data_IF_559658094465
#
_entry.id   IF_559658094465
#
_cell.length_a   1.000
_cell.length_b   1.000
_cell.length_c   1.000
_cell.angle_alpha   90.00
_cell.angle_beta   90.00
_cell.angle_gamma   90.00
#
_symmetry.space_group_name_H-M   'P 1'
#
loop_
_entity.id
_entity.type
_entity.pdbx_description
1 polymer ?
#
# COMPACT_ATOMS: atom_id res chain seq x y z
N UNK A 1 -8.34 29.26 -9.91
CA UNK A 1 -7.82 29.10 -10.82
C UNK A 1 -6.02 28.93 -10.75
N UNK A 2 -5.73 27.73 -10.89
CA UNK A 2 -4.34 27.21 -11.20
C UNK A 2 -4.05 27.13 -12.59
N UNK A 3 -2.78 27.83 -12.64
CA UNK A 3 -2.38 27.81 -14.46
C UNK A 3 -2.24 26.12 -15.41
N UNK A 4 -2.54 26.09 -16.18
CA UNK A 4 -2.76 25.12 -16.95
C UNK A 4 -1.27 24.41 -17.54
N UNK A 5 0.05 25.16 -17.13
CA UNK A 5 1.18 24.81 -17.81
C UNK A 5 2.03 24.06 -17.56
N UNK A 6 1.92 23.50 -15.75
CA UNK A 6 2.89 22.26 -15.30
C UNK A 6 3.11 20.74 -15.76
N UNK A 7 2.60 20.42 -17.08
CA UNK A 7 2.40 18.97 -17.40
C UNK A 7 3.81 19.41 -18.37
N UNK A 8 5.13 19.21 -17.81
CA UNK A 8 6.39 18.86 -18.54
C UNK A 8 5.65 17.67 -19.46
N UNK A 9 6.06 17.80 -20.51
CA UNK A 9 6.03 16.48 -21.79
C UNK A 9 7.29 15.81 -21.22
N UNK A 10 7.03 14.38 -21.22
CA UNK A 10 8.19 13.38 -20.94
C UNK A 10 9.33 14.15 -22.01
N UNK A 11 10.98 13.97 -21.82
CA UNK A 11 11.37 14.12 -22.27
C UNK A 11 11.88 13.69 -23.64
N UNK A 12 11.21 13.48 -24.90
CA UNK A 12 11.42 12.88 -26.41
C UNK A 12 12.70 12.99 -26.84
N UNK A 13 14.28 12.06 -26.09
CA UNK A 13 15.16 12.12 -26.98
C UNK A 13 14.48 10.84 -27.84
N UNK A 14 14.61 11.94 -29.11
CA UNK A 14 14.62 11.26 -30.81
C UNK A 14 16.06 10.69 -30.90
N UNK A 15 15.73 9.43 -30.05
CA UNK A 15 16.42 8.29 -31.06
C UNK A 15 16.03 7.84 -32.05
N UNK A 16 16.64 7.61 -33.14
CA UNK A 16 15.41 7.05 -34.16
C UNK A 16 16.03 5.61 -34.47
N UNK A 17 15.96 5.00 -33.64
CA UNK A 17 16.39 3.61 -33.77
C UNK A 17 15.43 2.82 -33.41
N UNK A 18 14.58 3.43 -31.86
CA UNK A 18 13.91 2.05 -32.00
C UNK A 18 12.23 2.40 -31.36
N UNK A 19 11.54 2.62 -32.33
CA UNK A 19 9.85 2.54 -32.27
C UNK A 19 9.22 1.36 -31.59
N UNK A 20 9.83 0.48 -30.83
CA UNK A 20 9.01 -0.16 -30.28
C UNK A 20 8.92 -0.14 -28.60
N UNK A 21 7.70 -0.56 -28.38
CA UNK A 21 7.60 -0.37 -27.19
C UNK A 21 8.52 -1.47 -26.27
N UNK A 22 8.62 -0.95 -24.92
CA UNK A 22 9.47 -2.45 -24.11
C UNK A 22 8.51 -2.75 -23.68
N UNK A 23 8.25 -4.39 -23.49
CA UNK A 23 7.39 -5.57 -23.57
C UNK A 23 7.98 -5.27 -21.61
N UNK A 24 7.46 -5.68 -20.42
CA UNK A 24 6.93 -5.68 -19.89
C UNK A 24 6.05 -7.16 -19.10
N UNK A 25 6.78 -8.70 -18.36
CA UNK A 25 5.84 -9.16 -17.70
C UNK A 25 5.32 -9.18 -16.52
N UNK A 26 4.32 -8.85 -16.00
CA UNK A 26 4.19 -8.42 -14.26
C UNK A 26 4.10 -9.86 -13.39
N UNK A 27 4.32 -10.68 -12.54
CA UNK A 27 3.66 -11.63 -11.79
C UNK A 27 3.24 -10.92 -10.52
N UNK A 28 1.68 -11.38 -10.17
CA UNK A 28 1.29 -10.94 -9.06
C UNK A 28 -0.01 -12.24 -8.67
N UNK A 29 0.84 -13.29 -7.53
CA UNK A 29 -0.58 -13.77 -7.58
C UNK A 29 -2.45 -13.75 -7.08
N UNK A 30 -2.85 -12.07 -6.92
CA UNK A 30 -3.97 -11.43 -6.26
C UNK A 30 -4.17 -10.68 -7.79
N UNK A 31 -4.99 -11.28 -8.62
CA UNK A 31 -5.86 -10.43 -9.75
C UNK A 31 -6.04 -9.09 -9.21
N UNK A 32 -5.65 -8.10 -9.96
CA UNK A 32 -5.39 -6.76 -9.53
C UNK A 32 -6.68 -5.68 -9.89
N UNK A 33 -7.75 -6.53 -10.94
CA UNK A 33 -9.06 -5.86 -11.26
C UNK A 33 -10.00 -6.51 -10.20
N UNK A 34 -9.68 -7.69 -9.49
CA UNK A 34 -10.54 -8.37 -8.66
C UNK A 34 -10.32 -7.78 -7.19
N UNK A 35 -9.04 -7.39 -7.15
CA UNK A 35 -8.44 -7.09 -5.42
C UNK A 35 -8.24 -5.59 -5.19
N UNK A 36 -8.50 -5.13 -4.46
CA UNK A 36 -8.02 -3.49 -3.86
C UNK A 36 -6.84 -2.70 -3.26
N UNK A 37 -5.76 -4.11 -3.26
CA UNK A 37 -4.74 -3.62 -1.68
C UNK A 37 -4.05 -2.96 -2.55
N UNK A 38 -3.08 -1.95 -1.53
CA UNK A 38 -1.93 -1.11 -2.27
C UNK A 38 -1.41 -1.86 -3.15
N UNK A 39 -0.72 -3.10 -3.35
CA UNK A 39 0.23 -3.71 -4.40
C UNK A 39 -1.12 -3.73 -5.66
N UNK A 40 -1.97 -4.22 -5.71
CA UNK A 40 -2.72 -4.01 -6.75
C UNK A 40 -3.34 -2.85 -7.58
N UNK A 41 -3.14 -1.50 -6.50
CA UNK A 41 -3.24 -0.79 -7.10
C UNK A 41 -2.31 -0.08 -7.79
N UNK A 42 -0.94 -0.53 -7.05
CA UNK A 42 0.25 -0.03 -7.40
C UNK A 42 0.60 -0.56 -9.51
N UNK A 43 0.05 -1.60 -9.19
CA UNK A 43 0.38 -2.25 -10.20
C UNK A 43 -0.29 -1.89 -11.66
N UNK A 44 -1.96 -1.38 -11.21
CA UNK A 44 -3.30 -0.76 -12.23
C UNK A 44 -2.68 0.33 -13.04
N UNK A 45 -2.17 1.22 -11.65
CA UNK A 45 -2.02 2.44 -11.92
C UNK A 45 -0.69 2.93 -12.55
N UNK A 46 0.52 1.93 -12.39
CA UNK A 46 1.85 2.21 -13.27
C UNK A 46 1.26 1.41 -14.51
N UNK A 47 0.75 0.38 -14.67
CA UNK A 47 0.06 0.10 -16.25
C UNK A 47 -0.74 1.17 -16.82
N UNK A 48 -1.66 1.15 -16.10
CA UNK A 48 -2.59 2.64 -17.39
C UNK A 48 -1.44 3.91 -17.57
N UNK A 49 -0.72 4.45 -16.21
CA UNK A 49 -0.04 5.28 -16.99
C UNK A 49 1.04 5.18 -17.79
N UNK A 50 1.22 4.14 -18.18
CA UNK A 50 2.82 3.84 -18.82
C UNK A 50 2.14 3.04 -19.92
N UNK A 51 1.07 2.86 -19.98
CA UNK A 51 0.35 2.19 -22.20
C UNK A 51 1.13 2.84 -23.19
N UNK A 52 1.80 4.20 -22.76
CA UNK A 52 1.63 4.86 -24.47
C UNK A 52 3.25 4.47 -24.60
N UNK A 53 4.11 3.95 -23.51
CA UNK A 53 5.81 3.67 -23.36
C UNK A 53 6.00 2.01 -23.47
N UNK A 54 5.11 1.35 -22.63
CA UNK A 54 5.72 0.03 -22.38
C UNK A 54 4.07 -0.67 -22.79
N UNK A 55 4.70 -2.00 -23.10
CA UNK A 55 3.46 -2.85 -23.71
C UNK A 55 3.27 -4.00 -22.19
N UNK A 56 2.46 -3.80 -21.35
CA UNK A 56 2.68 -4.67 -20.08
C UNK A 56 1.88 -5.75 -20.48
N UNK A 57 2.19 -6.79 -19.92
CA UNK A 57 1.05 -8.17 -19.67
C UNK A 57 1.14 -8.32 -17.98
N UNK A 58 0.37 -8.80 -17.11
CA UNK A 58 -0.11 -9.15 -15.99
C UNK A 58 -0.55 -10.21 -15.89
N UNK A 59 0.13 -10.95 -14.78
CA UNK A 59 0.10 -12.87 -15.15
C UNK A 59 -0.39 -12.71 -13.66
N UNK A 60 -1.21 -13.52 -13.28
CA UNK A 60 -2.25 -13.51 -12.11
C UNK A 60 -3.01 -14.62 -11.80
N UNK A 61 -2.98 -15.41 -10.55
CA UNK A 61 -3.36 -16.37 -10.44
C UNK A 61 -5.24 -16.07 -10.57
N UNK A 62 -5.85 -17.30 -10.76
CA UNK A 62 -7.06 -17.86 -10.99
C UNK A 62 -7.63 -17.74 -10.21
N UNK A 63 -8.13 -16.63 -9.51
CA UNK A 63 -8.94 -16.01 -7.69
C UNK A 63 -9.84 -15.67 -8.30
N UNK A 64 -11.21 -16.40 -7.50
CA UNK A 64 -12.13 -15.28 -7.90
C UNK A 64 -12.69 -15.65 -9.00
N UNK A 65 -13.20 -16.77 -9.32
CA UNK A 65 -13.12 -17.15 -10.78
C UNK A 65 -12.73 -16.87 -11.61
N UNK A 66 -11.39 -15.95 -11.97
CA UNK A 66 -11.06 -15.65 -12.79
C UNK A 66 -10.08 -16.40 -13.82
N UNK A 67 -10.31 -16.98 -14.98
CA UNK A 67 -10.32 -18.21 -15.92
C UNK A 67 -9.84 -17.52 -17.28
N UNK A 68 -10.37 -16.18 -17.86
CA UNK A 68 -10.42 -16.00 -18.87
C UNK A 68 -9.43 -14.70 -19.10
N UNK A 69 -8.71 -14.20 -20.13
CA UNK A 69 -8.26 -13.11 -20.03
C UNK A 69 -8.95 -11.88 -19.89
N UNK A 70 -8.59 -10.74 -19.08
CA UNK A 70 -9.29 -9.25 -18.50
C UNK A 70 -8.56 -8.73 -19.76
N UNK A 71 -8.88 -7.49 -19.72
CA UNK A 71 -8.28 -6.03 -20.20
C UNK A 71 -8.85 -4.96 -19.47
N UNK A 72 -8.01 -4.39 -19.02
CA UNK A 72 -7.98 -3.18 -17.78
C UNK A 72 -7.29 -2.13 -18.18
N UNK A 73 -8.19 -1.09 -18.85
CA UNK A 73 -6.94 0.86 -19.08
C UNK A 73 -5.96 -0.13 -20.43
N UNK A 74 -6.20 -0.78 -20.99
CA UNK A 74 -5.89 -1.26 -22.55
C UNK A 74 -4.44 -2.35 -21.70
N UNK A 75 -4.66 -2.77 -20.82
CA UNK A 75 -3.24 -4.02 -20.39
C UNK A 75 -4.01 -5.03 -20.36
N UNK A 76 -3.52 -6.06 -20.66
CA UNK A 76 -3.95 -7.58 -20.61
C UNK A 76 -3.35 -8.26 -19.42
N UNK A 77 -4.68 -8.66 -18.38
CA UNK A 77 -4.16 -10.14 -17.49
C UNK A 77 -4.85 -10.90 -17.78
N UNK A 78 -3.45 -12.17 -18.00
CA UNK A 78 -3.88 -13.05 -17.85
C UNK A 78 -4.01 -14.30 -17.20
N UNK A 79 -4.75 -14.91 -16.76
CA UNK A 79 -4.70 -16.21 -15.84
C UNK A 79 -3.71 -16.79 -15.90
N UNK A 80 -3.15 -17.24 -14.99
CA UNK A 80 -2.25 -17.91 -14.50
C UNK A 80 -2.73 -19.23 -13.57
N UNK A 81 -2.93 -20.78 -13.32
CA UNK A 81 -3.05 -21.84 -12.37
C UNK A 81 -2.44 -21.51 -10.91
N UNK A 82 -3.75 -20.80 -9.71
CA UNK A 82 -3.78 -20.94 -8.71
C UNK A 82 -5.27 -21.54 -7.76
N UNK A 83 -4.81 -21.50 -6.58
CA UNK A 83 -6.07 -21.54 -6.04
C UNK A 83 -6.59 -20.99 -5.24
N UNK A 84 -8.01 -20.71 -4.59
CA UNK A 84 -8.59 -20.12 -3.62
C UNK A 84 -8.23 -20.32 -2.44
N UNK A 85 -7.34 -21.38 -2.13
CA UNK A 85 -7.08 -21.73 -1.04
C UNK A 85 -6.34 -20.50 -0.15
N UNK A 86 -5.99 -20.53 1.26
CA UNK A 86 -5.25 -19.83 2.00
C UNK A 86 -4.08 -19.86 1.20
N UNK A 87 -3.21 -18.24 1.52
CA UNK A 87 -2.07 -17.82 1.51
C UNK A 87 -1.24 -18.88 2.66
N UNK A 88 -0.63 -19.29 2.31
CA UNK A 88 0.55 -19.18 1.32
C UNK A 88 0.26 -20.06 0.43
N UNK A 89 -0.71 -21.53 -0.17
CA UNK A 89 -0.35 -22.53 -0.95
C UNK A 89 -0.45 -21.95 -2.10
N UNK A 90 -1.96 -20.88 -2.23
CA UNK A 90 -2.33 -20.40 -3.92
C UNK A 90 -1.13 -19.95 -4.43
N UNK A 91 -0.06 -19.08 -3.49
CA UNK A 91 1.16 -18.39 -3.88
C UNK A 91 2.30 -19.55 -4.39
N UNK A 92 2.48 -20.83 -3.69
CA UNK A 92 2.94 -21.48 -4.33
C UNK A 92 2.66 -22.67 -5.68
N UNK A 93 1.35 -22.88 -5.82
CA UNK A 93 0.84 -23.74 -6.64
C UNK A 93 0.78 -22.12 -7.95
N UNK A 94 0.53 -20.39 -7.38
CA UNK A 94 0.99 -19.94 -8.89
C UNK A 94 2.66 -19.72 -9.91
N UNK A 95 3.50 -19.59 -8.28
CA UNK A 95 4.66 -20.14 -8.80
C UNK A 95 5.14 -21.13 -9.42
N UNK A 96 4.66 -22.37 -9.22
CA UNK A 96 4.83 -23.42 -10.25
C UNK A 96 4.30 -23.48 -11.48
N UNK A 97 2.88 -23.25 -11.74
CA UNK A 97 2.31 -22.85 -12.94
C UNK A 97 3.23 -21.70 -13.40
N UNK A 98 3.27 -20.62 -13.40
CA UNK A 98 4.66 -19.95 -14.05
C UNK A 98 5.49 -20.24 -14.56
N UNK A 99 6.55 -21.28 -13.29
CA UNK A 99 7.81 -21.74 -13.46
C UNK A 99 7.00 -21.85 -15.20
N UNK A 100 6.27 -22.98 -15.20
CA UNK A 100 6.38 -23.92 -16.57
C UNK A 100 5.95 -23.55 -17.56
N UNK A 101 5.98 -21.69 -17.40
CA UNK A 101 5.39 -21.11 -18.79
C UNK A 101 6.57 -19.94 -19.12
N UNK A 102 7.78 -20.54 -18.67
CA UNK A 102 9.02 -19.66 -18.64
C UNK A 102 9.61 -19.27 -20.72
N UNK A 103 9.15 -20.66 -21.59
CA UNK A 103 9.29 -20.52 -22.78
C UNK A 103 8.39 -19.68 -23.47
N UNK A 104 7.12 -19.52 -22.91
CA UNK A 104 6.01 -19.06 -23.30
C UNK A 104 5.74 -17.48 -23.12
N UNK A 105 6.27 -16.99 -22.29
CA UNK A 105 6.29 -15.71 -21.78
C UNK A 105 7.76 -15.01 -22.23
N UNK A 106 7.41 -14.09 -22.82
CA UNK A 106 8.35 -13.56 -23.83
C UNK A 106 8.43 -11.97 -23.09
N UNK A 107 9.30 -11.19 -22.98
CA UNK A 107 9.32 -10.25 -22.45
C UNK A 107 10.60 -9.41 -22.36
N UNK A 108 10.97 -8.30 -22.50
CA UNK A 108 12.33 -7.28 -22.35
C UNK A 108 12.53 -7.53 -20.71
N UNK A 109 11.28 -7.24 -19.87
CA UNK A 109 11.99 -7.09 -18.43
C UNK A 109 10.71 -8.31 -18.07
N UNK A 110 11.07 -8.49 -16.75
CA UNK A 110 10.23 -9.18 -15.75
C UNK A 110 10.10 -8.49 -14.50
N UNK A 111 8.67 -8.39 -13.75
CA UNK A 111 8.95 -7.91 -12.71
C UNK A 111 7.66 -8.53 -12.27
N UNK A 112 8.05 -9.16 -10.43
CA UNK A 112 7.68 -9.38 -9.36
C UNK A 112 7.44 -9.07 -8.42
N UNK A 113 5.78 -8.95 -8.07
CA UNK A 113 5.89 -8.27 -7.04
C UNK A 113 5.49 -9.26 -5.41
N UNK A 114 6.41 -8.83 -4.33
CA UNK A 114 6.47 -9.75 -3.44
C UNK A 114 6.62 -11.24 -3.27
N UNK A 115 6.51 -12.14 -3.44
CA UNK A 115 6.90 -13.53 -3.65
C UNK A 115 6.58 -14.34 -4.57
N UNK A 116 5.52 -13.45 -5.82
CA UNK A 116 5.11 -14.06 -6.80
C UNK A 116 5.48 -14.49 -7.88
N UNK A 117 6.83 -14.02 -7.80
CA UNK A 117 7.36 -14.38 -9.12
C UNK A 117 8.66 -15.47 -9.07
N UNK A 118 8.60 -16.08 -7.63
CA UNK A 118 9.92 -16.45 -7.52
C UNK A 118 10.02 -18.11 -8.53
N UNK A 119 9.14 -18.53 -8.69
CA UNK A 119 9.19 -20.07 -9.06
C UNK A 119 9.61 -19.02 -10.83
N UNK A 120 9.08 -18.36 -11.47
CA UNK A 120 9.46 -18.13 -13.06
C UNK A 120 11.26 -17.82 -13.10
N UNK A 121 11.42 -16.62 -12.02
CA UNK A 121 12.64 -16.27 -11.56
C UNK A 121 14.12 -17.73 -11.50
N UNK A 122 13.20 -18.75 -11.10
CA UNK A 122 14.34 -19.59 -10.28
C UNK A 122 14.48 -20.72 -11.86
N UNK A 123 13.12 -20.85 -13.18
CA UNK A 123 13.24 -21.53 -14.23
C UNK A 123 14.39 -20.51 -15.40
N UNK A 124 13.98 -19.34 -14.83
CA UNK A 124 14.63 -18.40 -16.36
C UNK A 124 15.99 -18.88 -15.49
N UNK A 125 16.91 -18.68 -14.46
CA UNK A 125 18.36 -18.60 -13.91
C UNK A 125 18.77 -20.29 -14.18
N UNK A 126 17.51 -21.34 -13.90
CA UNK A 126 17.98 -22.92 -14.72
C UNK A 126 18.27 -23.14 -16.19
N UNK A 127 17.30 -22.37 -16.68
CA UNK A 127 17.13 -22.13 -18.80
C UNK A 127 18.84 -21.12 -18.50
N UNK A 128 19.15 -20.86 -18.05
CA UNK A 128 20.31 -19.76 -18.08
C UNK A 128 19.82 -18.42 -19.27
N UNK A 129 19.25 -18.19 -19.24
CA UNK A 129 17.84 -16.83 -19.63
C UNK A 129 18.62 -15.97 -19.59
N UNK A 130 19.21 -15.14 -19.77
CA UNK A 130 19.69 -13.44 -19.33
C UNK A 130 18.72 -12.51 -19.69
N UNK A 131 17.85 -12.38 -18.91
CA UNK A 131 16.94 -11.46 -18.68
C UNK A 131 16.74 -10.53 -17.51
N UNK A 132 16.85 -9.75 -17.77
CA UNK A 132 15.91 -8.56 -16.20
C UNK A 132 15.15 -8.99 -15.62
N UNK A 133 15.26 -9.46 -14.58
CA UNK A 133 14.65 -9.50 -13.90
C UNK A 133 14.37 -8.53 -12.20
N UNK A 134 12.82 -7.58 -12.07
CA UNK A 134 12.90 -6.95 -11.23
C UNK A 134 11.73 -7.26 -9.93
N UNK A 135 12.63 -7.06 -8.72
CA UNK A 135 11.86 -7.48 -7.76
C UNK A 135 11.50 -6.61 -6.57
N UNK A 136 10.51 -6.66 -6.77
CA UNK A 136 9.17 -5.30 -6.39
C UNK A 136 8.95 -5.79 -4.96
N UNK A 137 9.42 -5.19 -4.02
CA UNK A 137 9.27 -5.41 -2.82
C UNK A 137 8.22 -4.29 -1.72
N UNK A 138 7.04 -4.17 -0.80
CA UNK A 138 6.03 -3.22 -0.51
C UNK A 138 5.70 -3.12 0.97
N UNK A 139 6.48 -4.28 1.51
CA UNK A 139 6.71 -4.61 3.10
C UNK A 139 7.27 -5.87 2.93
N UNK A 140 8.44 -5.24 3.89
CA UNK A 140 9.43 -6.23 3.97
C UNK A 140 9.45 -7.62 4.87
N UNK A 141 8.84 -9.04 4.29
CA UNK A 141 8.29 -9.52 5.26
C UNK A 141 8.88 -10.13 6.15
N UNK A 142 10.54 -9.74 6.59
CA UNK A 142 11.46 -10.39 7.30
C UNK A 142 10.79 -8.75 8.50
N UNK A 143 10.77 -8.21 8.39
CA UNK A 143 10.53 -6.85 9.37
C UNK A 143 9.18 -7.61 10.01
N UNK A 144 8.14 -7.78 9.11
CA UNK A 144 6.60 -7.68 8.75
C UNK A 144 6.99 -8.83 10.23
N UNK A 145 7.67 -9.83 10.04
CA UNK A 145 7.52 -11.40 10.84
C UNK A 145 7.71 -11.16 12.51
N UNK A 146 9.76 -10.11 12.32
CA UNK A 146 9.58 -9.49 13.46
C UNK A 146 8.74 -8.75 14.64
N UNK A 147 8.00 -7.68 13.85
CA UNK A 147 6.98 -7.41 15.16
C UNK A 147 6.23 -7.97 15.24
N UNK A 148 5.43 -8.62 14.13
CA UNK A 148 4.21 -9.07 14.70
C UNK A 148 4.87 -10.77 15.70
N UNK A 149 6.19 -10.91 15.93
CA UNK A 149 6.23 -11.81 17.01
C UNK A 149 6.28 -11.67 18.14
N UNK A 150 6.61 -10.32 18.42
CA UNK A 150 6.60 -9.61 19.49
C UNK A 150 5.46 -9.46 20.23
N UNK A 151 4.00 -9.87 19.75
CA UNK A 151 2.98 -9.51 20.22
C UNK A 151 2.78 -10.35 21.55
N UNK A 152 2.29 -9.57 22.46
CA UNK A 152 2.41 -10.40 23.72
C UNK A 152 1.24 -11.68 24.02
N UNK A 153 0.38 -12.20 23.22
CA UNK A 153 -0.39 -12.80 23.41
C UNK A 153 -1.04 -13.60 21.71
N UNK A 154 0.07 -14.56 21.64
CA UNK A 154 0.13 -15.23 20.14
C UNK A 154 -1.39 -16.20 20.09
N UNK A 155 -2.57 -16.21 19.58
CA UNK A 155 -3.51 -17.30 19.61
C UNK A 155 -2.42 -18.02 18.13
N UNK A 156 -3.02 -19.18 18.35
CA UNK A 156 -2.68 -20.08 17.99
C UNK A 156 -2.96 -20.31 16.32
N UNK A 157 -3.78 -19.11 15.73
CA UNK A 157 -3.73 -18.57 14.48
C UNK A 157 -2.80 -18.17 14.11
N UNK A 158 -2.12 -16.92 14.74
CA UNK A 158 -1.32 -16.05 14.92
C UNK A 158 0.14 -16.46 14.70
N UNK A 159 0.17 -17.61 15.35
CA UNK A 159 1.81 -18.60 14.96
C UNK A 159 1.90 -19.25 14.56
N UNK A 160 0.80 -19.41 13.80
CA UNK A 160 0.90 -20.49 12.39
C UNK A 160 0.80 -19.10 10.73
N UNK A 161 0.26 -18.25 11.24
CA UNK A 161 0.30 -17.42 10.07
C UNK A 161 2.28 -16.49 10.40
N UNK A 162 2.20 -16.20 11.59
CA UNK A 162 4.02 -16.31 11.65
C UNK A 162 5.38 -17.82 10.85
N UNK A 163 4.64 -18.80 11.34
CA UNK A 163 5.25 -19.63 10.57
C UNK A 163 5.32 -19.15 8.89
N UNK A 164 4.09 -18.95 8.27
CA UNK A 164 3.94 -18.36 7.22
C UNK A 164 4.74 -17.70 6.77
N UNK A 165 4.85 -16.99 7.39
CA UNK A 165 5.97 -15.17 7.09
C UNK A 165 6.85 -15.53 7.16
N UNK A 166 7.45 -16.18 8.14
CA UNK A 166 9.24 -16.30 8.07
C UNK A 166 9.41 -17.28 6.76
N UNK A 167 8.45 -18.43 6.34
CA UNK A 167 8.78 -19.04 5.30
C UNK A 167 9.14 -17.90 3.86
N UNK A 168 7.68 -17.42 3.59
CA UNK A 168 7.72 -16.59 2.56
C UNK A 168 9.03 -15.32 2.89
N UNK A 169 9.43 -14.77 3.94
CA UNK A 169 10.30 -13.98 4.15
C UNK A 169 11.36 -14.41 3.37
N UNK A 170 11.98 -15.99 3.78
CA UNK A 170 12.90 -16.41 3.04
C UNK A 170 13.34 -16.46 1.43
N UNK A 171 11.82 -16.48 0.75
CA UNK A 171 11.37 -16.74 -0.39
C UNK A 171 11.48 -15.30 -0.59
N UNK A 172 11.31 -14.32 -0.54
CA UNK A 172 11.87 -12.97 -0.94
C UNK A 172 12.98 -12.68 -0.90
N UNK A 173 13.71 -13.42 0.55
CA UNK A 173 14.96 -12.37 0.33
C UNK A 173 15.96 -13.30 -0.77
N UNK A 174 15.61 -14.22 -0.78
CA UNK A 174 16.28 -15.54 -1.93
C UNK A 174 16.14 -15.05 -3.47
N UNK A 175 14.50 -14.14 -3.96
CA UNK A 175 14.24 -13.78 -4.86
C UNK A 175 15.07 -12.29 -5.07
N UNK A 176 14.83 -11.49 -3.94
CA UNK A 176 15.87 -10.39 -3.96
C UNK A 176 17.24 -10.54 -4.09
N UNK A 177 17.96 -11.60 -3.56
CA UNK A 177 19.14 -11.76 -4.36
C UNK A 177 19.44 -11.97 -5.59
N UNK A 178 18.58 -12.97 -6.15
CA UNK A 178 18.47 -13.13 -7.95
C UNK A 178 18.18 -11.79 -8.89
N UNK A 179 17.43 -11.32 -7.86
CA UNK A 179 17.08 -10.32 -9.19
C UNK A 179 17.99 -9.29 -9.50
N UNK A 180 18.10 -8.85 -10.65
CA UNK A 180 18.49 -7.73 -11.37
C UNK A 180 18.86 -6.46 -10.33
N UNK A 181 17.15 -6.23 -10.22
CA UNK A 181 16.94 -5.31 -9.62
C UNK A 181 16.37 -5.50 -8.53
N UNK A 182 15.87 -4.75 -7.03
CA UNK A 182 14.90 -4.64 -6.39
C UNK A 182 14.53 -3.36 -6.03
N UNK A 183 13.12 -3.50 -6.39
CA UNK A 183 12.31 -1.86 -6.33
C UNK A 183 11.64 -2.05 -5.12
N UNK A 184 11.42 -0.79 -4.10
CA UNK A 184 11.05 -0.77 -2.77
C UNK A 184 10.53 0.53 -2.43
N UNK A 185 9.40 0.68 -1.44
CA UNK A 185 8.68 1.79 -1.54
C UNK A 185 9.25 3.04 -0.62
N UNK A 186 9.71 2.76 0.09
CA UNK A 186 10.48 3.69 0.93
C UNK A 186 12.48 3.72 1.46
N UNK A 187 12.81 4.59 2.17
CA UNK A 187 14.35 4.68 2.37
C UNK A 187 14.43 3.65 3.56
N UNK A 188 13.35 3.60 4.42
CA UNK A 188 13.42 2.84 5.40
C UNK A 188 12.84 1.49 4.97
N UNK A 189 12.23 0.65 4.39
CA UNK A 189 12.17 -0.58 3.34
C UNK A 189 13.48 -0.92 2.82
N UNK A 190 14.18 0.05 1.93
CA UNK A 190 15.34 -0.09 1.85
C UNK A 190 16.15 -0.18 2.76
N UNK A 191 16.34 0.11 3.97
CA UNK A 191 17.43 -0.10 4.65
C UNK A 191 16.88 -1.02 5.44
N UNK A 192 16.06 -1.85 5.45
CA UNK A 192 15.51 -3.37 6.17
C UNK A 192 15.89 -4.21 5.25
N UNK A 193 15.36 -4.04 3.96
CA UNK A 193 16.31 -5.29 2.86
C UNK A 193 17.63 -5.24 2.55
N UNK A 194 18.62 -3.76 3.09
CA UNK A 194 20.14 -4.65 3.34
C UNK A 194 20.38 -5.14 4.35
N UNK A 195 19.83 -4.84 5.55
CA UNK A 195 19.80 -5.16 6.47
C UNK A 195 19.50 -6.31 7.08
N UNK A 196 18.39 -6.94 6.66
CA UNK A 196 17.35 -8.49 6.89
C UNK A 196 17.77 -9.23 5.53
N UNK A 197 17.93 -8.80 4.30
CA UNK A 197 18.15 -9.57 3.51
C UNK A 197 19.70 -9.62 2.55
N UNK A 198 20.48 -9.14 3.45
CA UNK A 198 21.80 -8.81 3.09
C UNK A 198 22.05 -8.58 1.11
N UNK A 199 21.31 -7.55 0.85
CA UNK A 199 21.28 -7.10 -0.71
C UNK A 199 21.84 -5.57 -0.93
N UNK A 200 23.55 -5.63 -1.93
CA UNK A 200 23.62 -4.63 -1.79
C UNK A 200 22.92 -3.34 -2.22
N UNK A 201 22.88 -2.28 -1.93
CA UNK A 201 21.95 -1.46 -1.84
C UNK A 201 22.28 -0.61 -3.31
N UNK A 202 23.40 -1.20 -3.88
CA UNK A 202 23.29 -0.19 -5.57
C UNK A 202 22.25 -1.30 -6.49
N UNK A 203 21.57 -2.47 -5.86
CA UNK A 203 21.02 -3.20 -6.35
C UNK A 203 19.18 -2.32 -5.73
N UNK A 204 19.35 -1.51 -4.94
CA UNK A 204 18.16 -1.11 -4.59
C UNK A 204 17.27 0.34 -5.46
N UNK A 205 16.38 0.22 -5.41
CA UNK A 205 15.35 1.15 -6.30
C UNK A 205 14.28 1.65 -5.43
N UNK A 206 14.12 3.31 -4.65
CA UNK A 206 13.21 3.53 -4.27
C UNK A 206 12.43 4.14 -5.10
N UNK A 207 10.78 3.67 -5.20
CA UNK A 207 9.95 4.00 -6.20
C UNK A 207 8.53 3.71 -5.08
N UNK A 208 7.85 5.62 -4.22
CA UNK A 208 6.74 5.11 -3.78
C UNK A 208 5.71 5.04 -4.67
N UNK A 209 4.60 4.50 -3.44
CA UNK A 209 3.20 3.87 -3.83
C UNK A 209 2.69 5.68 -4.06
N UNK A 210 1.53 5.93 -4.99
CA UNK A 210 1.46 7.23 -5.55
C UNK A 210 0.17 7.53 -4.87
N UNK A 211 -1.12 8.34 -4.98
CA UNK A 211 -2.39 8.66 -5.01
C UNK A 211 -3.10 9.18 -6.05
N UNK A 212 -4.59 8.81 -5.95
CA UNK A 212 -4.93 9.43 -7.79
C UNK A 212 -5.74 10.68 -6.79
N UNK A 213 -5.41 11.98 -7.00
CA UNK A 213 -5.15 12.82 -7.22
C UNK A 213 -6.95 13.70 -7.38
N UNK A 214 -7.23 12.81 -8.31
CA UNK A 214 -8.61 12.93 -8.78
C UNK A 214 -9.53 12.61 -8.14
N UNK A 215 -9.24 11.27 -7.95
CA UNK A 215 -10.31 10.55 -7.24
C UNK A 215 -10.35 10.82 -5.82
N UNK A 216 -8.89 10.98 -4.92
CA UNK A 216 -8.95 11.24 -3.44
C UNK A 216 -8.71 13.00 -3.90
N UNK A 217 -9.68 13.90 -3.84
CA UNK A 217 -10.01 15.09 -3.54
C UNK A 217 -10.79 15.75 -2.45
N UNK A 218 -11.06 16.98 -2.03
CA UNK A 218 -12.24 17.48 -0.91
C UNK A 218 -13.21 17.60 -1.54
N UNK A 219 -14.44 17.21 -1.32
CA UNK A 219 -15.78 17.09 -1.64
C UNK A 219 -16.87 17.97 -0.21
N UNK A 220 -17.84 18.54 -0.81
CA UNK A 220 -18.91 19.17 0.34
C UNK A 220 -19.74 17.99 0.63
N UNK A 221 -20.25 17.33 -0.19
CA UNK A 221 -21.05 16.72 0.04
C UNK A 221 -20.74 14.80 1.54
N UNK A 222 -21.15 15.33 2.58
CA UNK A 222 -21.43 14.31 3.57
C UNK A 222 -21.98 13.70 3.91
N UNK A 223 -23.36 13.74 3.49
CA UNK A 223 -24.89 13.13 3.89
C UNK A 223 -24.89 11.48 3.53
N UNK A 224 -24.18 10.89 2.75
CA UNK A 224 -24.03 9.54 2.62
C UNK A 224 -23.32 9.14 3.67
N UNK A 225 -22.36 9.95 4.52
CA UNK A 225 -21.64 9.25 5.42
C UNK A 225 -22.05 9.25 5.94
N UNK A 226 -23.33 10.66 6.65
CA UNK A 226 -23.83 10.99 8.08
C UNK A 226 -24.14 9.73 8.44
N UNK A 227 -25.58 9.30 6.98
CA UNK A 227 -26.18 7.41 7.04
C UNK A 227 -25.17 6.42 7.73
N UNK A 228 -24.57 6.46 7.00
CA UNK A 228 -23.41 5.26 7.23
C UNK A 228 -22.96 5.30 8.61
N UNK A 229 -22.92 6.63 9.27
CA UNK A 229 -22.11 6.38 10.28
C UNK A 229 -23.26 6.59 11.89
N UNK A 230 -24.70 6.70 11.09
CA UNK A 230 -25.59 6.55 12.21
C UNK A 230 -25.99 7.60 12.15
N UNK A 231 -26.03 8.82 11.87
CA UNK A 231 -26.42 10.19 12.30
C UNK A 231 -25.56 11.60 12.10
N UNK A 232 -25.68 12.52 12.68
CA UNK A 232 -24.92 13.72 13.23
C UNK A 232 -24.20 13.31 14.10
N UNK A 233 -22.98 14.05 13.96
CA UNK A 233 -21.44 14.27 15.24
C UNK A 233 -20.80 15.21 14.99
N UNK A 234 -20.23 15.69 15.84
CA UNK A 234 -19.24 16.88 15.84
C UNK A 234 -18.17 16.24 14.96
N UNK A 235 -17.76 15.81 15.55
CA UNK A 235 -15.86 14.82 14.87
C UNK A 235 -15.61 13.71 14.77
N UNK A 236 -15.31 13.31 13.90
CA UNK A 236 -15.27 12.33 13.01
C UNK A 236 -13.55 11.69 13.13
N UNK A 237 -13.28 10.63 13.64
CA UNK A 237 -11.97 10.41 13.74
C UNK A 237 -11.61 9.12 12.77
N UNK A 238 -10.81 9.08 11.71
CA UNK A 238 -11.48 7.91 10.60
C UNK A 238 -9.66 7.04 10.66
N UNK A 239 -9.84 6.11 10.72
CA UNK A 239 -9.27 5.00 10.38
C UNK A 239 -9.36 4.45 9.29
N UNK A 240 -8.33 4.17 8.43
CA UNK A 240 -8.15 2.81 7.12
C UNK A 240 -7.32 1.99 7.06
N UNK A 241 -7.66 0.79 6.64
CA UNK A 241 -6.86 -0.15 7.17
C UNK A 241 -6.81 -1.55 7.40
N UNK A 242 -6.31 -2.74 7.44
CA UNK A 242 -6.58 -4.29 7.31
C UNK A 242 -6.25 -3.93 9.15
N UNK A 243 -7.09 -4.96 9.53
CA UNK A 243 -7.45 -4.99 11.22
C UNK A 243 -6.58 -6.11 12.03
N UNK A 244 -5.19 -5.87 11.39
CA UNK A 244 -3.70 -6.71 11.72
C UNK A 244 -3.07 -6.12 13.01
N UNK A 245 -2.23 -6.70 13.91
CA UNK A 245 -1.96 -6.22 14.71
C UNK A 245 -0.65 -5.33 14.52
N UNK A 246 0.14 -5.15 13.42
CA UNK A 246 0.64 -3.80 13.24
C UNK A 246 0.30 -2.63 12.89
N UNK A 247 -1.14 -2.69 12.41
CA UNK A 247 -1.79 -1.67 12.11
C UNK A 247 -2.54 -1.05 13.62
N UNK A 248 -2.40 -1.65 14.95
CA UNK A 248 -2.51 -0.93 16.28
C UNK A 248 -3.34 -0.18 16.60
N UNK A 249 -4.75 -0.85 15.77
CA UNK A 249 -6.17 -0.31 16.35
C UNK A 249 -6.79 -0.48 17.54
N UNK A 250 -5.64 -0.91 18.53
CA UNK A 250 -6.05 -1.07 19.87
C UNK A 250 -5.35 0.11 20.52
N UNK A 251 -4.55 0.84 20.47
CA UNK A 251 -4.00 2.42 20.96
C UNK A 251 -5.54 3.48 20.45
N UNK A 252 -5.73 3.27 19.46
CA UNK A 252 -6.78 4.27 19.22
C UNK A 252 -8.03 3.71 20.05
N UNK A 253 -8.32 2.62 20.35
CA UNK A 253 -9.22 2.50 20.79
C UNK A 253 -9.08 2.85 22.63
N UNK A 254 -7.62 2.60 23.06
CA UNK A 254 -7.26 3.08 24.51
C UNK A 254 -7.35 4.97 24.51
N UNK A 255 -6.78 5.34 23.27
CA UNK A 255 -7.15 6.82 23.10
C UNK A 255 -8.52 7.55 23.06
N UNK A 256 -9.33 6.58 22.51
CA UNK A 256 -10.54 7.19 22.67
C UNK A 256 -11.22 7.75 24.09
N UNK A 257 -11.13 6.67 24.77
CA UNK A 257 -11.08 7.20 26.15
C UNK A 257 -10.81 8.75 27.00
N UNK A 258 -9.75 9.19 26.39
CA UNK A 258 -9.62 10.70 27.07
C UNK A 258 -10.07 11.54 25.94
N UNK A 259 -10.12 11.10 25.14
CA UNK A 259 -10.87 11.72 23.99
C UNK A 259 -12.34 11.75 23.92
N UNK A 260 -13.24 10.78 24.12
CA UNK A 260 -14.70 11.29 24.52
C UNK A 260 -14.28 11.52 26.44
N UNK A 261 -13.58 12.06 27.11
CA UNK A 261 -13.76 12.72 27.91
C UNK A 261 -14.20 14.28 27.97
N UNK A 262 -13.25 14.56 26.89
CA UNK A 262 -13.14 16.24 26.06
C UNK A 262 -14.40 16.32 25.33
N UNK A 263 -14.74 15.43 24.27
CA UNK A 263 -15.44 15.35 23.11
C UNK A 263 -16.37 14.37 22.96
N UNK A 264 -17.11 14.30 23.52
CA UNK A 264 -18.55 13.17 23.70
C UNK A 264 -18.85 12.51 22.37
N UNK A 265 -19.69 13.78 21.61
CA UNK A 265 -19.72 13.54 20.11
C UNK A 265 -18.95 13.51 18.99
N UNK A 266 -17.94 12.79 19.46
CA UNK A 266 -16.70 12.14 18.61
C UNK A 266 -17.13 10.81 18.15
N UNK A 267 -17.33 10.40 16.83
CA UNK A 267 -17.06 9.00 16.27
C UNK A 267 -15.89 8.83 15.64
N UNK A 268 -15.21 7.26 15.99
CA UNK A 268 -14.48 6.92 15.68
C UNK A 268 -14.83 5.65 14.66
N UNK A 269 -14.32 6.11 13.24
CA UNK A 269 -14.81 5.33 11.90
C UNK A 269 -13.79 4.59 11.59
N UNK A 270 -14.40 3.06 11.13
CA UNK A 270 -12.79 2.05 10.76
C UNK A 270 -13.37 1.72 10.17
N UNK A 271 -12.61 1.69 8.94
CA UNK A 271 -13.03 1.30 7.42
C UNK A 271 -11.20 0.08 7.66
N UNK A 272 -11.59 -1.20 7.02
CA UNK A 272 -11.58 -2.38 6.56
C UNK A 272 -11.96 -3.39 7.57
N UNK A 273 -11.09 -4.98 7.26
CA UNK A 273 -11.35 -5.98 7.83
C UNK A 273 -10.08 -6.86 8.15
N UNK A 274 -10.33 -7.69 9.15
CA UNK A 274 -9.26 -8.58 9.42
C UNK A 274 -9.37 -9.74 10.49
N UNK A 275 -8.24 -10.66 11.06
CA UNK A 275 -8.62 -11.27 11.81
C UNK A 275 -8.49 -11.06 13.22
N UNK A 276 -8.45 -9.72 13.36
CA UNK A 276 -8.55 -8.73 14.78
C UNK A 276 -9.92 -8.31 14.85
N UNK A 277 -11.19 -8.12 14.00
CA UNK A 277 -12.11 -7.14 13.85
C UNK A 277 -13.36 -7.16 15.25
N UNK A 278 -13.46 -8.93 15.47
CA UNK A 278 -14.02 -9.52 16.67
C UNK A 278 -13.67 -8.97 17.83
N UNK A 279 -11.87 -9.39 17.97
CA UNK A 279 -11.37 -8.90 19.48
C UNK A 279 -11.32 -7.65 19.44
N UNK A 280 -11.64 -6.73 18.13
CA UNK A 280 -11.28 -4.98 18.50
C UNK A 280 -12.51 -4.25 19.34
N UNK A 281 -13.73 -5.17 18.31
CA UNK A 281 -15.15 -4.74 18.58
C UNK A 281 -15.47 -5.02 20.20
N UNK A 282 -14.68 -6.04 20.79
CA UNK A 282 -14.85 -7.01 22.36
C UNK A 282 -14.19 -5.70 23.21
N UNK A 283 -12.86 -5.69 22.93
CA UNK A 283 -11.72 -4.83 23.38
C UNK A 283 -12.70 -3.20 23.46
N UNK A 284 -13.34 -2.53 22.29
CA UNK A 284 -14.20 -1.63 22.52
C UNK A 284 -15.02 -1.63 23.78
N UNK A 285 -15.91 -2.44 23.68
CA UNK A 285 -16.25 -2.84 25.12
C UNK A 285 -16.16 -2.89 26.39
N UNK A 286 -14.88 -3.47 26.51
CA UNK A 286 -14.29 -3.91 27.78
C UNK A 286 -13.54 -2.50 28.20
N UNK A 287 -13.24 -1.32 27.42
CA UNK A 287 -12.77 0.00 27.72
C UNK A 287 -13.78 0.77 27.72
N UNK A 288 -15.39 0.64 27.50
CA UNK A 288 -16.26 1.81 27.68
C UNK A 288 -16.72 2.53 26.47
N UNK A 289 -16.34 2.47 25.74
CA UNK A 289 -15.98 3.41 24.35
C UNK A 289 -16.50 3.00 23.30
N UNK A 290 -17.49 1.67 22.82
CA UNK A 290 -18.06 1.32 21.62
C UNK A 290 -19.06 1.55 21.25
N UNK A 291 -19.89 2.58 21.59
CA UNK A 291 -21.02 3.52 21.04
C UNK A 291 -20.40 4.09 20.53
N UNK A 292 -19.40 4.70 20.46
CA UNK A 292 -18.62 5.91 19.57
C UNK A 292 -17.90 5.10 18.51
N UNK A 293 -17.65 3.83 18.15
CA UNK A 293 -16.62 2.79 17.45
C UNK A 293 -17.93 2.61 16.47
N UNK A 294 -17.45 2.93 15.30
CA UNK A 294 -18.36 2.32 14.15
C UNK A 294 -17.33 1.30 12.86
N UNK A 295 -17.46 0.02 13.36
CA UNK A 295 -16.27 -0.38 12.72
C UNK A 295 -17.38 -1.06 10.91
N UNK A 296 -17.28 -0.35 9.23
CA UNK A 296 -18.15 -0.41 7.99
C UNK A 296 -17.24 -1.95 7.87
N UNK A 297 -16.33 -2.35 7.93
CA UNK A 297 -15.49 -3.43 7.11
C UNK A 297 -15.22 -3.12 6.09
N UNK A 298 -15.36 -3.77 4.88
CA UNK A 298 -14.83 -2.94 3.53
C UNK A 298 -16.04 -2.44 2.76
N UNK A 299 -15.34 -1.14 2.51
CA UNK A 299 -16.55 -0.23 1.94
C UNK A 299 -16.00 -0.10 0.13
N UNK A 300 -16.66 0.31 -0.50
CA UNK A 300 -16.66 0.35 -2.07
C UNK A 300 -15.96 1.29 -2.16
N UNK A 301 -14.71 0.84 -2.82
CA UNK A 301 -13.25 1.97 -3.14
C UNK A 301 -13.89 3.77 -4.18
N UNK A 302 -15.33 3.65 -4.17
CA UNK A 302 -15.64 4.86 -4.68
C UNK A 302 -16.34 5.82 -3.37
N UNK A 303 -16.59 4.94 -2.50
CA UNK A 303 -17.14 5.75 -1.11
C UNK A 303 -16.07 6.19 0.04
N UNK A 304 -14.59 5.62 -0.22
CA UNK A 304 -13.49 5.72 0.51
C UNK A 304 -12.86 7.43 0.29
N UNK A 305 -13.03 8.40 -1.06
CA UNK A 305 -12.94 9.51 -1.02
C UNK A 305 -13.84 10.21 0.24
N UNK A 306 -15.12 10.21 -0.20
CA UNK A 306 -16.04 11.11 0.93
C UNK A 306 -15.96 10.99 2.41
N UNK A 307 -15.29 9.13 2.76
CA UNK A 307 -15.53 8.66 4.36
C UNK A 307 -14.26 9.24 4.94
N UNK A 308 -12.74 9.78 3.75
CA UNK A 308 -11.89 10.81 4.32
C UNK A 308 -12.28 12.13 3.93
N UNK A 309 -12.61 12.71 3.11
CA UNK A 309 -13.47 14.49 3.14
C UNK A 309 -14.31 14.80 4.47
N UNK A 310 -15.11 13.59 4.76
CA UNK A 310 -15.86 13.96 6.15
C UNK A 310 -15.32 13.93 7.33
N UNK A 311 -13.81 13.42 7.12
CA UNK A 311 -13.18 13.24 8.80
C UNK A 311 -12.61 14.38 9.18
N UNK A 312 -12.22 14.27 10.75
CA UNK A 312 -11.99 15.84 10.53
C UNK A 312 -10.10 15.43 10.84
N UNK A 313 -9.89 14.02 10.94
CA UNK A 313 -8.78 13.32 11.05
C UNK A 313 -8.61 12.11 10.87
N UNK A 314 -7.33 11.94 10.40
CA UNK A 314 -7.38 10.33 9.79
C UNK A 314 -6.49 10.08 10.73
N UNK A 315 -6.41 8.73 12.06
CA UNK A 315 -5.44 8.34 12.58
C UNK A 315 -4.69 7.23 11.98
N UNK A 316 -3.65 7.00 12.25
CA UNK A 316 -2.91 5.90 11.70
C UNK A 316 -1.91 5.42 12.99
N UNK A 317 -2.01 4.54 13.86
CA UNK A 317 -1.89 4.03 14.93
C UNK A 317 -0.93 2.92 14.66
N UNK A 318 -0.19 2.73 13.52
CA UNK A 318 0.42 1.87 13.02
C UNK A 318 1.68 2.13 14.01
N UNK A 319 2.42 0.15 14.20
CA UNK A 319 3.48 0.02 14.99
C UNK A 319 5.11 -0.60 13.97
N UNK A 320 4.30 -0.62 12.32
CA UNK A 320 5.26 -1.15 11.85
C UNK A 320 4.71 -1.04 10.12
N UNK A 321 5.20 -0.02 9.14
CA UNK A 321 4.73 0.74 8.22
C UNK A 321 5.83 0.87 6.75
N UNK A 322 5.47 0.23 5.63
CA UNK A 322 6.77 0.45 4.58
C UNK A 322 6.29 1.77 3.95
N UNK A 323 5.09 2.33 4.16
CA UNK A 323 4.80 3.41 3.17
C UNK A 323 3.77 4.39 3.89
N UNK A 324 2.66 4.11 3.82
CA UNK A 324 1.41 3.98 4.72
C UNK A 324 0.74 5.00 3.41
N UNK A 325 -0.08 4.05 2.63
CA UNK A 325 -0.85 4.62 1.46
C UNK A 325 -1.93 5.25 1.63
N UNK A 326 -2.75 4.39 3.12
CA UNK A 326 -3.86 5.82 3.72
C UNK A 326 -3.77 6.87 3.93
N UNK A 327 -2.68 7.26 4.13
CA UNK A 327 -1.94 8.96 4.91
C UNK A 327 -1.55 9.21 3.83
N UNK A 328 -1.22 9.04 2.37
CA UNK A 328 -1.48 9.68 1.31
C UNK A 328 -2.71 10.21 0.54
N UNK A 329 -3.83 9.06 0.68
CA UNK A 329 -5.26 9.56 0.50
C UNK A 329 -6.10 10.63 0.85
N UNK A 330 -5.48 10.30 2.52
CA UNK A 330 -6.31 11.38 3.66
C UNK A 330 -5.65 12.96 3.25
N UNK A 331 -4.00 13.09 2.92
CA UNK A 331 -3.67 14.20 2.24
C UNK A 331 -4.26 14.66 1.15
N UNK A 332 -3.91 13.63 0.15
CA UNK A 332 -4.74 14.42 -1.09
C UNK A 332 -6.48 15.04 -0.48
N UNK A 333 -6.97 14.28 0.28
CA UNK A 333 -8.35 14.76 0.77
C UNK A 333 -8.82 16.03 1.80
N UNK A 334 -7.21 16.61 1.51
CA UNK A 334 -6.59 17.92 2.46
C UNK A 334 -7.03 17.42 3.99
N UNK A 335 -6.99 16.30 4.57
CA UNK A 335 -6.91 16.08 5.90
C UNK A 335 -5.91 16.36 6.79
N UNK A 336 -5.75 16.63 8.36
CA UNK A 336 -4.81 16.26 8.73
C UNK A 336 -4.21 15.06 9.05
N UNK A 337 -3.19 14.56 9.37
CA UNK A 337 -2.79 13.22 9.56
C UNK A 337 -2.33 13.15 11.10
N UNK A 338 -2.68 11.91 11.82
CA UNK A 338 -2.28 11.67 13.60
C UNK A 338 -1.40 10.20 13.26
N UNK A 339 -0.61 10.06 13.41
CA UNK A 339 0.73 8.85 12.87
C UNK A 339 1.68 8.61 14.07
N UNK A 340 1.67 7.41 14.32
CA UNK A 340 3.11 7.08 15.08
C UNK A 340 4.17 7.31 14.35
N UNK A 341 6.04 8.10 14.51
CA UNK A 341 6.59 8.10 14.06
C UNK A 341 7.57 6.84 13.72
N UNK A 342 6.88 5.74 12.81
CA UNK A 342 7.33 4.64 12.71
C UNK A 342 7.68 4.36 10.96
N UNK A 343 8.78 3.16 10.85
CA UNK A 343 8.74 2.76 9.70
C UNK A 343 9.62 3.97 8.01
N UNK A 344 8.69 4.04 7.15
CA UNK A 344 8.40 4.76 6.45
C UNK A 344 7.25 5.86 6.54
N UNK A 345 6.47 6.04 7.47
CA UNK A 345 5.38 7.17 7.75
C UNK A 345 6.47 8.78 7.99
N UNK A 346 7.24 8.97 8.25
CA UNK A 346 8.03 9.59 8.25
C UNK A 346 8.86 10.28 6.65
N UNK A 347 8.48 9.32 6.19
CA UNK A 347 8.39 10.20 4.53
C UNK A 347 7.26 10.31 3.73
N UNK A 348 6.18 10.52 4.14
CA UNK A 348 4.94 10.65 3.69
C UNK A 348 4.07 11.63 4.83
N UNK A 349 4.66 11.77 5.87
CA UNK A 349 4.41 12.90 6.89
C UNK A 349 5.13 13.65 7.34
N UNK A 350 5.07 15.09 7.13
CA UNK A 350 5.95 16.19 7.43
C UNK A 350 5.26 16.32 8.84
N UNK A 351 5.74 16.21 9.86
CA UNK A 351 5.90 16.36 11.35
C UNK A 351 5.45 18.20 11.39
N UNK A 352 4.32 18.11 11.99
CA UNK A 352 4.00 19.41 12.38
C UNK A 352 3.42 20.67 11.14
N UNK A 353 3.76 19.89 10.11
CA UNK A 353 3.19 20.27 8.95
C UNK A 353 2.15 19.94 7.82
N UNK A 354 2.42 18.64 8.07
CA UNK A 354 0.99 18.15 7.03
C UNK A 354 0.26 17.06 8.02
N UNK A 355 1.19 16.83 9.58
CA UNK A 355 0.26 16.05 10.02
C UNK A 355 0.83 16.17 11.48
N UNK A 356 0.68 15.32 12.23
CA UNK A 356 1.38 14.82 13.40
C UNK A 356 1.90 13.61 13.82
N UNK A 357 2.97 14.06 14.18
CA UNK A 357 4.04 12.00 14.48
C UNK A 357 4.22 11.91 16.04
N UNK A 358 3.81 11.23 16.32
CA UNK A 358 4.05 11.11 17.92
C UNK A 358 5.03 9.34 18.18
N UNK A 359 5.34 9.26 19.05
CA UNK A 359 5.86 8.53 19.69
C UNK A 359 4.26 6.87 19.38
N UNK A 360 4.51 5.75 19.83
CA UNK A 360 3.74 4.68 19.96
C UNK A 360 3.13 4.62 21.62
N UNK A 361 2.14 5.37 21.64
CA UNK A 361 2.01 5.65 23.08
C UNK A 361 0.33 5.82 22.71
N UNK A 362 -1.20 5.30 23.62
CA UNK A 362 -2.29 5.67 23.60
C UNK A 362 -2.64 6.98 23.92
N UNK A 363 -1.60 7.63 24.86
CA UNK A 363 -1.54 8.62 25.66
C UNK A 363 -1.49 10.12 24.74
N UNK A 364 0.23 9.66 24.08
CA UNK A 364 0.53 10.90 23.40
C UNK A 364 -1.07 10.82 22.14
N UNK A 365 -0.93 9.71 21.71
CA UNK A 365 -2.29 9.14 20.41
C UNK A 365 -3.18 10.41 21.14
N UNK A 366 -4.09 10.35 21.86
CA UNK A 366 -5.31 11.12 22.71
C UNK A 366 -4.88 12.46 22.60
N UNK A 367 -3.60 12.78 22.99
CA UNK A 367 -3.42 14.86 23.13
C UNK A 367 -3.10 14.89 21.25
N UNK A 368 -2.51 14.35 20.80
CA UNK A 368 -2.09 14.80 19.25
C UNK A 368 -3.88 15.08 18.72
N UNK A 369 -5.07 14.04 18.85
CA UNK A 369 -6.01 14.30 18.19
C UNK A 369 -6.79 15.46 19.32
N UNK A 370 -6.56 15.35 20.60
CA UNK A 370 -7.44 16.67 21.27
C UNK A 370 -6.92 17.91 20.57
N UNK A 371 -5.79 18.28 20.60
CA UNK A 371 -4.97 19.18 19.53
C UNK A 371 -5.52 19.88 18.48
N UNK A 372 -5.78 18.72 17.81
CA UNK A 372 -6.25 19.19 16.43
C UNK A 372 -7.61 19.36 16.32
N UNK A 373 -8.73 18.60 17.27
CA UNK A 373 -9.75 18.67 17.07
C UNK A 373 -10.16 20.44 18.20
N UNK A 374 -9.00 21.02 18.91
CA UNK A 374 -9.67 22.20 19.54
C UNK A 374 -9.12 23.23 18.96
N UNK A 375 -8.64 23.01 17.46
CA UNK A 375 -7.89 23.78 16.77
C UNK A 375 -8.56 23.63 15.21
N UNK A 376 -9.38 24.08 14.96
CA UNK A 376 -9.98 23.56 13.49
C UNK A 376 -8.88 24.79 12.50
N UNK A 377 -8.46 25.83 12.53
CA UNK A 377 -7.34 26.42 11.55
C UNK A 377 -6.14 25.86 11.29
N UNK A 378 -5.91 25.22 12.54
CA UNK A 378 -4.36 23.85 12.41
C UNK A 378 -4.94 22.77 12.09
N UNK A 379 -6.13 22.26 11.75
CA UNK A 379 -6.41 21.19 11.20
C UNK A 379 -6.60 21.67 9.40
N UNK A 380 -7.00 22.71 9.20
CA UNK A 380 -7.22 22.68 7.66
C UNK A 380 -6.17 23.73 7.18
N UNK A 381 -5.01 24.21 7.95
CA UNK A 381 -3.97 24.41 7.33
C UNK A 381 -3.36 22.90 7.19
N UNK A 382 -2.82 22.21 8.26
CA UNK A 382 -2.01 21.06 8.00
C UNK A 382 -2.62 20.26 6.87
N UNK A 383 -4.08 20.44 6.59
CA UNK A 383 -4.62 19.51 5.35
C UNK A 383 -4.21 19.60 3.90
N UNK A 384 -4.60 21.89 4.30
CA UNK A 384 -3.93 22.09 2.85
C UNK A 384 -2.25 21.95 2.27
N UNK A 385 -1.23 21.73 3.33
CA UNK A 385 -0.13 21.53 3.47
C UNK A 385 0.12 20.00 2.54
N UNK A 386 -0.78 19.07 3.76
CA UNK A 386 -0.74 17.94 3.36
C UNK A 386 -1.10 17.95 1.87
N UNK A 387 -2.03 17.95 1.28
CA UNK A 387 -2.11 18.44 -0.15
C UNK A 387 -1.67 18.30 -1.44
N UNK A 388 -0.83 19.34 -0.66
CA UNK A 388 0.26 20.19 -1.34
C UNK A 388 1.36 19.25 -1.87
N UNK A 389 1.77 18.54 -0.38
CA UNK A 389 2.94 17.90 -0.29
C UNK A 389 2.69 16.31 -0.74
N UNK A 390 1.46 15.81 -1.00
CA UNK A 390 1.59 14.44 -1.78
C UNK A 390 1.26 15.00 -3.42
N UNK A 391 0.72 16.21 -3.82
CA UNK A 391 0.39 16.52 -5.25
C UNK A 391 1.93 16.78 -5.83
N UNK A 392 2.87 17.13 -5.16
CA UNK A 392 4.14 17.46 -5.64
C UNK A 392 4.98 16.28 -5.62
N UNK A 393 4.98 15.17 -4.55
CA UNK A 393 5.58 14.44 -4.46
C UNK A 393 5.38 12.60 -4.87
N UNK A 394 4.27 12.64 -4.44
CA UNK A 394 3.19 11.26 -4.67
C UNK A 394 2.15 10.88 -5.10
N UNK A 395 1.86 12.03 -6.28
CA UNK A 395 0.66 11.82 -7.75
C UNK A 395 1.44 10.21 -8.38
N UNK A 396 0.33 9.76 -8.53
CA UNK A 396 0.58 8.16 -9.69
C UNK A 396 1.60 8.42 -10.78
N UNK A 397 1.49 9.92 -11.39
CA UNK A 397 2.10 10.23 -12.89
C UNK A 397 3.88 10.56 -12.26
N UNK A 398 4.15 10.43 -11.19
CA UNK A 398 5.16 10.63 -10.42
C UNK A 398 5.83 9.46 -10.22
N UNK A 399 5.19 8.62 -9.68
CA UNK A 399 5.49 7.48 -9.32
C UNK A 399 5.55 6.75 -10.93
N UNK A 400 5.04 6.97 -11.62
CA UNK A 400 5.07 6.09 -12.69
C UNK A 400 6.28 6.02 -13.58
N UNK A 401 6.35 7.89 -13.78
CA UNK A 401 8.06 8.40 -14.30
C UNK A 401 9.04 7.61 -13.94
N UNK A 402 8.81 7.17 -11.98
CA UNK A 402 10.42 6.81 -11.93
C UNK A 402 10.76 5.41 -11.85
N UNK A 403 9.24 4.45 -12.25
CA UNK A 403 9.23 3.05 -12.37
C UNK A 403 9.51 2.97 -13.96
N UNK A 404 9.30 4.03 -14.43
CA UNK A 404 9.68 3.49 -16.02
C UNK A 404 10.94 4.03 -16.64
N UNK A 405 11.93 4.86 -15.62
CA UNK A 405 13.24 5.06 -15.25
C UNK A 405 13.82 3.82 -15.28
N UNK A 406 13.42 3.24 -14.30
CA UNK A 406 13.50 1.80 -13.62
C UNK A 406 13.70 0.79 -15.07
N UNK A 407 12.61 0.43 -16.02
CA UNK A 407 12.20 -0.26 -16.72
C UNK A 407 13.55 0.02 -17.48
N UNK A 408 13.45 1.53 -18.00
CA UNK A 408 14.75 1.79 -18.77
C UNK A 408 16.30 1.31 -18.75
N UNK A 409 16.53 1.78 -16.69
CA UNK A 409 17.69 1.11 -16.53
C UNK A 409 17.74 -0.37 -16.84
N UNK A 410 16.90 -1.17 -16.12
CA UNK A 410 17.05 -2.90 -16.00
C UNK A 410 17.48 -3.25 -17.66
N UNK A 411 16.52 -2.42 -18.81
CA UNK A 411 16.76 -3.19 -20.32
C UNK A 411 18.14 -2.77 -20.60
N UNK A 412 19.11 -1.87 -19.96
CA UNK A 412 20.04 -1.75 -20.30
C UNK A 412 21.33 -2.52 -19.85
N UNK A 413 21.16 -2.82 -18.34
CA UNK A 413 21.61 -4.30 -17.58
C UNK A 413 21.08 -5.39 -17.86
N UNK A 414 21.68 -5.67 -19.20
CA UNK A 414 21.49 -7.02 -20.26
C UNK A 414 22.77 -7.35 -20.39
N UNK A 415 22.50 -8.74 -19.75
CA UNK A 415 24.05 -9.47 -18.95
C UNK A 415 24.24 -10.42 -19.70
#
# INVERSE_FOLDING_TARGET
>A
MLPKNCLGKLPQKRDTSMNRKLKVAIFNTQPPHLYFGGVERRIVETARLLTNNVDMVIYSGTKKGFNKTAEVNGTRIVPCFSTDMLYPLDNLIFNQSISRMVDRIKADIYEAHAVSGYGFLKALKKRKLRKPFIQTVHGVLADEYIQSSKSVSPTLKLKLSNFFMWHLSRIEKEASKKATLVVTVSRYSAQKIVQLYDIDEKKIRIVPNGVDLQKFKPTEDCDKVKDMIGGNCEHIILFVGNLIPRKGLHFLIEAAKEVLNENKETKFVIVGDGPLRNHLITYSKEMGVSGNFIFLGHVDDNALPSLYTCADIVASPSIQEGQGISLLEAQATAKPVVAFNVGGINEVVTNKETGLLIKPDSYELARAILCLLSNKSLREKMGLSGREFVSKNFAWEICARKMFKIYSEASELRE
#
